data_IF_877418349377
#
_entry.id   IF_877418349377
#
_cell.length_a   1.000
_cell.length_b   1.000
_cell.length_c   1.000
_cell.angle_alpha   90.00
_cell.angle_beta   90.00
_cell.angle_gamma   90.00
#
_symmetry.space_group_name_H-M   'P 1'
#
loop_
_entity.id
_entity.type
_entity.pdbx_description
1 polymer ?
#
# COMPACT_ATOMS: atom_id res chain seq x y z
N UNK A 1 -61.76 -31.20 -29.45
CA UNK A 1 -61.05 -31.46 -29.80
C UNK A 1 -59.59 -30.69 -29.94
N UNK A 2 -59.66 -29.67 -31.17
CA UNK A 2 -58.27 -28.77 -31.16
C UNK A 2 -57.85 -27.81 -30.19
N UNK A 3 -59.06 -27.07 -29.29
CA UNK A 3 -59.01 -26.53 -28.59
C UNK A 3 -58.22 -26.83 -27.45
N UNK A 4 -58.80 -28.09 -26.83
CA UNK A 4 -58.18 -28.72 -25.72
C UNK A 4 -56.36 -28.39 -25.93
N UNK A 5 -56.18 -29.36 -27.02
CA UNK A 5 -54.76 -29.44 -27.05
C UNK A 5 -53.79 -28.52 -27.34
N UNK A 6 -54.54 -27.39 -27.51
CA UNK A 6 -53.33 -26.03 -27.33
C UNK A 6 -53.85 -25.54 -26.13
N UNK A 7 -54.72 -25.66 -25.23
CA UNK A 7 -54.72 -25.17 -23.71
C UNK A 7 -53.35 -26.01 -22.98
N UNK A 8 -53.20 -27.34 -23.17
CA UNK A 8 -52.85 -28.32 -22.91
C UNK A 8 -50.94 -27.94 -23.33
N UNK A 9 -50.84 -27.95 -24.74
CA UNK A 9 -49.42 -27.10 -24.84
C UNK A 9 -49.28 -25.87 -24.52
N UNK A 10 -50.29 -25.06 -24.06
CA UNK A 10 -49.72 -23.57 -23.17
C UNK A 10 -49.28 -23.77 -21.90
N UNK A 11 -50.17 -24.95 -21.21
CA UNK A 11 -49.67 -25.31 -19.51
C UNK A 11 -48.47 -26.22 -19.66
N UNK A 12 -48.09 -26.55 -20.96
CA UNK A 12 -46.34 -27.40 -20.49
C UNK A 12 -45.88 -26.38 -20.51
N UNK A 13 -45.96 -25.81 -21.48
CA UNK A 13 -45.17 -24.35 -22.36
C UNK A 13 -44.44 -23.51 -21.06
N UNK A 14 -45.52 -23.47 -20.41
CA UNK A 14 -45.49 -22.61 -19.50
C UNK A 14 -44.72 -23.08 -17.68
N UNK A 15 -45.06 -24.22 -17.73
CA UNK A 15 -44.11 -24.82 -16.85
C UNK A 15 -42.58 -25.44 -16.60
N UNK A 16 -42.28 -25.53 -18.24
CA UNK A 16 -40.88 -25.66 -19.13
C UNK A 16 -40.33 -24.64 -18.49
N UNK A 17 -40.93 -23.37 -19.11
CA UNK A 17 -40.33 -21.66 -18.89
C UNK A 17 -40.12 -21.44 -17.22
N UNK A 18 -41.26 -22.22 -16.03
CA UNK A 18 -40.82 -21.76 -14.60
C UNK A 18 -39.76 -22.59 -14.45
N UNK A 19 -39.73 -23.70 -15.01
CA UNK A 19 -38.42 -25.25 -14.42
C UNK A 19 -37.14 -24.25 -14.52
N UNK A 20 -37.21 -23.99 -15.63
CA UNK A 20 -36.18 -23.15 -16.95
C UNK A 20 -35.50 -21.85 -15.64
N UNK A 21 -36.35 -21.02 -15.71
CA UNK A 21 -36.20 -19.87 -14.63
C UNK A 21 -35.43 -20.49 -12.99
N UNK A 22 -36.39 -21.11 -12.44
CA UNK A 22 -35.71 -21.88 -11.65
C UNK A 22 -34.40 -22.25 -11.86
N UNK A 23 -33.97 -22.80 -12.65
CA UNK A 23 -32.31 -23.52 -12.36
C UNK A 23 -31.41 -22.48 -12.66
N UNK A 24 -31.82 -21.57 -13.28
CA UNK A 24 -31.05 -20.34 -13.79
C UNK A 24 -31.04 -19.66 -12.07
N UNK A 25 -31.74 -19.18 -11.24
CA UNK A 25 -31.70 -18.76 -10.22
C UNK A 25 -30.90 -19.67 -9.28
N UNK A 26 -30.89 -20.73 -9.42
CA UNK A 26 -30.47 -21.75 -8.70
C UNK A 26 -28.84 -21.67 -8.80
N UNK A 27 -28.68 -21.45 -10.35
CA UNK A 27 -27.66 -21.77 -10.83
C UNK A 27 -26.64 -19.89 -10.17
N UNK A 28 -27.32 -19.25 -10.85
CA UNK A 28 -27.04 -17.34 -9.96
C UNK A 28 -26.59 -17.97 -8.80
N UNK A 29 -27.52 -18.24 -7.96
CA UNK A 29 -27.36 -18.27 -6.12
C UNK A 29 -26.11 -19.20 -6.05
N UNK A 30 -25.65 -20.29 -6.92
CA UNK A 30 -24.46 -21.36 -6.47
C UNK A 30 -23.46 -20.39 -6.91
N UNK A 31 -23.37 -19.58 -8.52
CA UNK A 31 -21.91 -18.77 -8.33
C UNK A 31 -22.08 -17.67 -7.66
N UNK A 32 -23.11 -17.29 -6.87
CA UNK A 32 -22.66 -15.95 -6.26
C UNK A 32 -22.40 -16.65 -4.72
N UNK A 33 -22.65 -18.13 -4.34
CA UNK A 33 -22.38 -18.21 -3.09
C UNK A 33 -21.13 -19.09 -3.42
N UNK A 34 -20.57 -19.46 -4.71
CA UNK A 34 -19.40 -19.73 -4.69
C UNK A 34 -18.11 -18.50 -5.05
N UNK A 35 -18.80 -16.90 -5.10
CA UNK A 35 -17.58 -16.32 -5.47
C UNK A 35 -17.88 -15.64 -4.16
N UNK A 36 -18.97 -15.71 -3.43
CA UNK A 36 -18.07 -14.91 -2.31
C UNK A 36 -17.78 -16.23 -1.09
N UNK A 37 -17.81 -17.43 -1.39
CA UNK A 37 -16.99 -18.38 -0.70
C UNK A 37 -15.40 -18.58 -1.02
N UNK A 38 -15.21 -18.13 -2.53
CA UNK A 38 -13.88 -17.68 -2.45
C UNK A 38 -13.35 -16.50 -2.45
N UNK A 39 -14.27 -15.48 -2.13
CA UNK A 39 -13.99 -14.05 -2.16
C UNK A 39 -13.51 -14.21 -0.04
N UNK A 40 -14.44 -15.48 0.51
CA UNK A 40 -14.29 -14.79 1.77
C UNK A 40 -13.08 -15.71 2.58
N UNK A 41 -11.94 -16.80 1.57
CA UNK A 41 -10.73 -17.04 1.31
C UNK A 41 -9.76 -15.98 1.08
N UNK A 42 -10.14 -14.75 0.84
CA UNK A 42 -8.66 -13.27 0.99
C UNK A 42 -8.24 -13.80 2.45
N UNK A 43 -7.51 -14.99 2.88
CA UNK A 43 -6.58 -14.72 3.80
C UNK A 43 -6.30 -13.65 4.23
N UNK A 44 -6.06 -12.56 5.39
CA UNK A 44 -5.20 -11.72 5.50
C UNK A 44 -3.83 -12.45 4.91
N UNK A 45 -3.60 -11.20 3.93
CA UNK A 45 -2.08 -11.59 3.49
C UNK A 45 -1.14 -11.04 4.40
N UNK A 46 -1.10 -11.72 5.71
CA UNK A 46 0.05 -11.45 6.53
C UNK A 46 1.05 -11.47 6.15
N UNK A 47 1.42 -10.58 6.04
CA UNK A 47 3.82 -10.08 4.71
C UNK A 47 4.04 -11.47 5.84
N UNK A 48 4.49 -12.83 5.09
CA UNK A 48 5.29 -13.58 5.62
C UNK A 48 6.44 -12.59 6.56
N UNK A 49 6.13 -13.28 7.46
CA UNK A 49 7.79 -13.21 8.61
C UNK A 49 9.33 -12.94 8.37
N UNK A 50 9.50 -13.20 7.12
CA UNK A 50 10.47 -13.24 6.53
C UNK A 50 10.79 -12.45 5.46
N UNK A 51 9.90 -11.72 5.37
CA UNK A 51 9.75 -10.61 3.53
C UNK A 51 9.03 -9.27 4.47
N UNK A 52 9.33 -8.17 3.91
CA UNK A 52 8.52 -6.87 3.55
C UNK A 52 8.77 -6.26 1.95
N UNK A 53 7.83 -6.79 1.04
CA UNK A 53 8.63 -7.06 -0.37
C UNK A 53 8.38 -5.58 -1.05
N UNK A 54 7.42 -4.23 -0.17
CA UNK A 54 6.76 -3.26 -0.79
C UNK A 54 5.86 -2.17 0.08
N UNK A 55 6.56 -0.99 -0.56
CA UNK A 55 5.75 -0.09 0.94
C UNK A 55 4.55 -0.48 1.53
N UNK A 56 4.32 -0.43 2.70
CA UNK A 56 3.11 -0.69 3.26
C UNK A 56 3.31 -2.65 3.62
N UNK A 57 4.43 -3.49 2.88
CA UNK A 57 4.64 -4.58 2.99
C UNK A 57 3.48 -5.61 2.19
N UNK A 58 2.57 -5.00 1.63
CA UNK A 58 1.26 -6.18 0.76
C UNK A 58 0.73 -4.88 -0.35
N UNK A 59 0.34 -5.63 -1.06
CA UNK A 59 -0.57 -4.78 -2.64
C UNK A 59 -1.84 -3.80 -2.13
N UNK A 60 -2.56 -4.60 -0.94
CA UNK A 60 -3.41 -3.70 -0.52
C UNK A 60 -3.51 -2.38 0.36
N UNK A 61 -2.06 -2.37 0.67
CA UNK A 61 -1.39 -1.53 1.69
C UNK A 61 -1.50 -0.91 2.97
N UNK A 62 -1.71 -2.37 3.99
CA UNK A 62 -2.02 -1.92 5.20
C UNK A 62 -1.22 -2.12 6.16
N UNK A 63 0.17 -2.08 6.11
CA UNK A 63 1.07 -1.64 6.83
C UNK A 63 0.50 -2.47 8.13
N UNK A 64 0.42 -3.48 8.07
CA UNK A 64 0.86 -4.58 9.46
C UNK A 64 1.74 -5.91 8.84
N UNK A 65 2.32 -6.07 9.95
CA UNK A 65 3.47 -7.12 10.09
C UNK A 65 2.97 -8.65 10.60
N UNK A 66 3.60 -9.31 10.20
CA UNK A 66 3.83 -10.72 10.61
C UNK A 66 4.34 -10.36 12.12
N UNK A 67 3.57 -11.27 13.11
CA UNK A 67 4.60 -11.77 14.16
C UNK A 67 5.05 -10.52 15.27
N UNK A 68 5.46 -10.48 16.09
CA UNK A 68 5.36 -9.42 17.28
C UNK A 68 7.00 -9.09 17.54
N UNK A 69 7.07 -8.15 18.14
CA UNK A 69 8.69 -7.53 19.10
C UNK A 69 8.19 -7.30 20.04
N UNK A 70 9.91 -7.28 20.94
CA UNK A 70 10.53 -7.03 22.12
C UNK A 70 9.63 -5.98 22.41
N UNK A 71 9.98 -5.27 24.08
CA UNK A 71 9.23 -3.80 24.60
C UNK A 71 10.90 -3.40 24.44
N UNK A 72 11.64 -3.69 23.83
CA UNK A 72 13.14 -2.60 23.72
C UNK A 72 13.65 -3.22 22.47
N UNK A 73 14.67 -2.84 21.35
CA UNK A 73 15.39 -2.89 20.47
C UNK A 73 16.42 -2.60 20.37
N UNK A 74 17.79 -2.99 19.71
CA UNK A 74 19.24 -2.41 19.77
C UNK A 74 19.22 -2.44 18.61
N UNK A 75 19.95 -0.98 18.34
CA UNK A 75 20.66 -0.78 16.71
C UNK A 75 21.54 -1.75 16.88
N UNK A 76 21.53 -2.11 15.42
CA UNK A 76 22.41 -3.77 14.62
C UNK A 76 23.23 -3.13 13.84
N UNK A 77 23.25 -2.61 12.88
CA UNK A 77 23.90 -1.81 12.39
C UNK A 77 23.31 -0.60 11.56
N UNK A 78 24.34 0.34 11.04
CA UNK A 78 23.69 1.46 9.73
C UNK A 78 24.60 1.75 8.36
N UNK A 79 23.75 1.76 7.78
CA UNK A 79 24.50 2.00 6.29
C UNK A 79 24.16 3.38 6.03
N UNK A 80 25.05 3.89 5.33
CA UNK A 80 25.22 5.44 4.97
C UNK A 80 24.98 5.57 3.42
N UNK A 81 24.08 6.25 2.80
CA UNK A 81 24.00 6.63 1.70
C UNK A 81 24.35 8.10 1.55
N UNK A 82 25.04 8.91 -0.20
CA UNK A 82 25.30 10.12 0.00
C UNK A 82 24.35 11.07 0.09
N UNK A 83 23.48 11.23 -0.18
CA UNK A 83 22.00 12.23 1.10
C UNK A 83 21.04 11.47 1.59
N UNK A 84 20.15 12.07 2.25
CA UNK A 84 18.61 11.30 2.45
C UNK A 84 17.97 10.19 2.12
N UNK A 85 17.46 9.42 2.97
CA UNK A 85 16.51 8.37 2.66
C UNK A 85 14.87 8.66 2.85
N UNK A 86 14.17 9.27 1.96
CA UNK A 86 12.84 9.41 2.34
C UNK A 86 11.78 7.86 1.87
N UNK A 87 12.86 7.22 0.67
CA UNK A 87 12.82 6.06 0.42
C UNK A 87 11.98 4.88 1.44
N UNK A 88 10.97 4.28 1.72
CA UNK A 88 10.57 3.46 2.76
C UNK A 88 11.53 2.18 2.24
N UNK A 89 12.37 1.33 3.23
CA UNK A 89 12.50 0.05 2.75
C UNK A 89 11.27 -1.48 2.40
N UNK A 90 12.29 -1.96 1.58
CA UNK A 90 11.69 -3.10 1.19
C UNK A 90 12.35 -4.10 1.64
N UNK A 91 11.88 -5.00 2.24
CA UNK A 91 12.85 -7.17 2.92
C UNK A 91 12.29 -7.76 1.70
N UNK A 92 13.39 -8.76 1.21
CA UNK A 92 12.67 -9.83 0.48
C UNK A 92 13.94 -10.50 -0.21
N UNK A 93 14.54 -12.21 0.39
CA UNK A 93 15.33 -13.09 0.36
C UNK A 93 16.64 -12.61 1.82
N UNK A 94 16.63 -11.72 2.23
CA UNK A 94 17.64 -11.39 3.28
C UNK A 94 18.51 -10.39 2.62
N UNK A 95 17.46 -9.59 1.65
CA UNK A 95 18.23 -8.10 1.10
C UNK A 95 17.51 -7.53 1.63
N UNK A 96 17.68 -6.25 1.62
CA UNK A 96 16.81 -4.71 1.65
C UNK A 96 16.90 -3.88 0.67
N UNK A 97 16.36 -3.27 0.28
CA UNK A 97 16.35 -2.24 -0.85
C UNK A 97 16.03 -0.95 -0.43
N UNK A 98 16.44 -0.12 -0.58
CA UNK A 98 15.65 1.09 -0.64
C UNK A 98 16.52 2.44 -2.06
N UNK A 99 16.02 3.01 -2.03
CA UNK A 99 16.12 4.83 -2.95
C UNK A 99 17.22 5.54 -1.80
N UNK A 100 18.07 6.30 -2.28
CA UNK A 100 18.65 7.78 -2.14
C UNK A 100 18.16 8.77 -2.79
N UNK A 101 18.24 10.05 -1.98
CA UNK A 101 18.32 11.35 -2.64
C UNK A 101 19.90 11.65 -3.79
N UNK A 102 20.58 10.98 -3.04
CA UNK A 102 22.08 10.59 -4.04
C UNK A 102 21.64 10.06 -5.28
N UNK A 103 20.72 9.75 -5.97
CA UNK A 103 19.86 8.73 -7.03
C UNK A 103 20.50 7.98 -7.15
N UNK A 104 20.57 6.93 -5.91
CA UNK A 104 21.12 5.02 -5.98
C UNK A 104 20.03 4.77 -5.57
N UNK A 105 19.89 3.33 -6.06
CA UNK A 105 19.27 2.18 -5.53
C UNK A 105 20.15 1.50 -5.20
N UNK A 106 19.96 0.75 -3.68
CA UNK A 106 20.83 0.15 -2.95
C UNK A 106 20.19 -1.62 -2.43
N UNK A 107 21.22 -2.32 -2.87
CA UNK A 107 20.83 -3.46 -1.88
C UNK A 107 20.92 -3.80 -0.69
N UNK A 108 21.18 -4.26 0.45
CA UNK A 108 22.11 -4.39 1.53
C UNK A 108 21.94 -5.69 2.18
N UNK A 109 22.56 -6.37 2.77
CA UNK A 109 22.38 -7.87 3.56
C UNK A 109 21.79 -7.19 4.51
N UNK A 110 20.72 -8.01 5.18
CA UNK A 110 19.50 -7.91 5.98
C UNK A 110 20.36 -8.25 7.57
N UNK A 111 21.37 -8.93 7.46
CA UNK A 111 21.84 -9.58 8.48
C UNK A 111 23.10 -8.55 9.26
N UNK A 112 23.60 -7.83 8.07
CA UNK A 112 24.85 -7.27 8.31
C UNK A 112 25.28 -5.58 7.88
N UNK A 113 24.46 -4.99 7.60
CA UNK A 113 24.34 -4.01 6.67
C UNK A 113 25.24 -3.48 5.91
N UNK A 114 25.78 -4.89 5.20
CA UNK A 114 26.89 -4.42 4.04
C UNK A 114 25.94 -4.84 2.52
N UNK A 115 26.64 -3.26 2.16
CA UNK A 115 26.16 -3.16 0.25
C UNK A 115 26.38 -4.34 -0.11
N UNK A 116 25.64 -4.84 -1.07
CA UNK A 116 25.43 -6.11 -2.56
C UNK A 116 25.67 -5.19 -3.49
N UNK A 117 24.84 -4.44 -3.73
CA UNK A 117 25.14 -3.35 -4.77
C UNK A 117 23.95 -2.13 -4.79
N UNK A 118 24.75 -1.36 -5.81
CA UNK A 118 24.21 0.13 -5.91
C UNK A 118 23.88 0.13 -7.39
N UNK A 119 22.81 0.71 -7.76
CA UNK A 119 22.51 1.03 -9.34
C UNK A 119 21.96 2.47 -9.17
N UNK A 120 22.73 3.23 -10.48
CA UNK A 120 22.85 5.12 -10.26
C UNK A 120 21.43 5.12 -11.55
N UNK A 121 20.28 5.78 -10.50
CA UNK A 121 19.61 6.58 -11.79
C UNK A 121 19.86 7.63 -12.24
N UNK A 122 18.87 8.71 -12.71
CA UNK A 122 19.15 9.61 -13.18
C UNK A 122 19.14 11.28 -12.80
N UNK A 123 18.49 10.46 -11.60
CA UNK A 123 17.06 11.65 -10.21
C UNK A 123 17.62 11.09 -9.15
N UNK A 124 16.97 11.94 -8.25
CA UNK A 124 16.62 11.20 -7.17
C UNK A 124 15.77 9.62 -6.65
N UNK A 125 16.09 8.86 -5.79
CA UNK A 125 14.87 7.97 -5.26
C UNK A 125 14.05 8.12 -4.47
N UNK A 126 12.84 8.59 -4.05
CA UNK A 126 12.29 9.06 -2.96
C UNK A 126 11.46 7.64 -2.71
N UNK A 127 10.86 7.26 -4.06
CA UNK A 127 10.01 5.88 -4.06
C UNK A 127 10.38 4.63 -3.37
N UNK A 128 9.36 3.85 -2.64
CA UNK A 128 10.18 2.50 -2.31
C UNK A 128 10.25 1.50 -3.16
N UNK A 129 11.10 1.06 -2.87
CA UNK A 129 10.86 -0.66 -3.92
C UNK A 129 9.97 -1.47 -4.03
N UNK A 130 9.58 -1.91 -5.25
CA UNK A 130 9.05 -3.17 -5.24
C UNK A 130 9.13 -4.58 -5.61
N UNK A 131 9.46 -5.43 -4.86
CA UNK A 131 10.26 -6.92 -5.18
C UNK A 131 9.01 -7.77 -5.25
N UNK A 132 9.35 -8.51 -6.76
CA UNK A 132 7.89 -9.69 -7.30
C UNK A 132 9.25 -10.41 -8.57
N UNK A 133 8.83 -11.62 -8.42
CA UNK A 133 9.42 -12.34 -9.35
C UNK A 133 11.38 -12.33 -9.72
N UNK A 134 11.58 -11.79 -8.43
CA UNK A 134 13.45 -11.72 -8.37
C UNK A 134 13.69 -10.26 -9.71
N UNK A 135 12.84 -8.97 -9.35
CA UNK A 135 12.74 -8.17 -10.23
C UNK A 135 12.77 -6.71 -8.64
N UNK A 136 13.61 -5.76 -8.82
CA UNK A 136 13.45 -4.78 -8.08
C UNK A 136 12.29 -3.52 -9.03
N UNK A 137 11.52 -3.44 -8.76
CA UNK A 137 10.87 -2.01 -9.25
C UNK A 137 10.78 -1.09 -8.79
N UNK A 138 11.35 0.11 -9.60
CA UNK A 138 11.61 1.82 -8.53
C UNK A 138 11.07 2.69 -9.39
N UNK A 139 10.60 4.21 -8.97
CA UNK A 139 10.54 4.81 -9.90
C UNK A 139 11.47 5.73 -9.00
N UNK A 140 11.90 6.91 -10.20
CA UNK A 140 12.77 8.11 -9.90
C UNK A 140 12.25 9.39 -10.06
N UNK A 141 12.98 10.40 -9.83
CA UNK A 141 12.37 11.71 -10.52
C UNK A 141 13.12 12.10 -11.52
N UNK A 142 13.31 11.44 -12.14
CA UNK A 142 14.38 11.39 -13.51
C UNK A 142 12.80 10.80 -14.53
N UNK A 143 11.96 10.67 -13.87
CA UNK A 143 10.61 10.17 -14.89
C UNK A 143 10.65 9.03 -15.16
N UNK A 144 11.53 8.36 -14.69
CA UNK A 144 11.93 6.26 -15.52
C UNK A 144 11.36 5.41 -14.08
N UNK A 145 10.72 4.53 -14.50
CA UNK A 145 10.37 3.08 -14.09
C UNK A 145 11.23 2.40 -14.29
N UNK A 146 12.29 2.31 -13.00
CA UNK A 146 13.70 0.94 -13.09
C UNK A 146 12.95 -0.34 -12.83
N UNK A 147 13.61 -1.27 -13.58
CA UNK A 147 13.05 -2.93 -13.09
C UNK A 147 14.94 -3.04 -13.16
N UNK A 148 15.27 -3.71 -12.05
CA UNK A 148 16.27 -4.22 -11.74
C UNK A 148 16.62 -5.44 -11.65
N UNK A 149 17.43 -6.31 -11.36
CA UNK A 149 17.51 -7.83 -11.32
C UNK A 149 17.93 -7.64 -9.62
N UNK A 150 17.31 -8.60 -8.75
CA UNK A 150 17.09 -8.29 -6.88
C UNK A 150 18.42 -8.80 -6.57
N UNK A 151 19.14 -10.03 -7.41
CA UNK A 151 20.32 -10.34 -6.85
C UNK A 151 21.53 -9.52 -7.49
N UNK A 152 21.70 -8.85 -8.53
CA UNK A 152 22.43 -8.42 -8.89
C UNK A 152 22.85 -6.67 -9.25
N UNK A 153 21.76 -5.96 -9.06
CA UNK A 153 21.03 -5.36 -9.32
C UNK A 153 21.24 -4.31 -11.25
N UNK A 154 21.36 -5.56 -11.59
CA UNK A 154 21.77 -5.45 -13.32
C UNK A 154 20.23 -5.06 -13.73
N UNK A 155 20.10 -3.71 -14.67
CA UNK A 155 19.26 -3.49 -15.09
C UNK A 155 18.50 -4.17 -16.18
N UNK A 156 17.60 -4.52 -15.67
CA UNK A 156 16.47 -5.78 -17.03
C UNK A 156 16.10 -4.64 -17.96
N UNK A 157 15.25 -3.69 -17.76
CA UNK A 157 14.70 -2.41 -18.54
C UNK A 157 14.15 -1.21 -17.96
N UNK A 158 14.14 0.13 -18.50
CA UNK A 158 13.20 0.92 -18.33
C UNK A 158 12.23 1.50 -18.72
N UNK A 159 11.57 1.79 -18.20
CA UNK A 159 9.93 3.01 -18.97
C UNK A 159 9.88 4.06 -18.50
N UNK A 160 10.13 5.31 -19.80
CA UNK A 160 9.74 6.49 -19.20
C UNK A 160 8.54 7.13 -19.23
N UNK A 161 8.26 7.71 -18.32
CA UNK A 161 6.52 8.31 -17.74
C UNK A 161 6.99 10.04 -18.47
N UNK A 162 6.02 10.77 -18.25
CA UNK A 162 6.23 11.94 -18.36
C UNK A 162 6.28 12.73 -17.88
N UNK A 163 6.34 12.16 -16.25
CA UNK A 163 7.15 13.50 -14.98
C UNK A 163 7.59 12.58 -14.46
N UNK A 164 8.09 13.25 -12.75
CA UNK A 164 9.24 12.18 -11.85
C UNK A 164 7.59 11.18 -11.19
N UNK A 165 8.27 10.11 -10.65
CA UNK A 165 7.89 9.03 -9.87
C UNK A 165 8.04 8.88 -8.57
N UNK A 166 7.00 9.39 -7.70
CA UNK A 166 7.59 9.44 -6.19
C UNK A 166 6.83 8.44 -5.37
N UNK A 167 5.46 8.29 -6.18
CA UNK A 167 4.71 7.12 -5.45
C UNK A 167 5.92 5.51 -5.46
N UNK A 168 5.80 4.77 -4.29
CA UNK A 168 6.39 3.56 -4.79
C UNK A 168 4.97 2.24 -5.66
N UNK A 169 5.74 1.56 -6.57
CA UNK A 169 4.99 0.93 -7.63
C UNK A 169 4.16 -0.45 -6.65
N UNK A 170 3.27 -0.92 -7.10
CA UNK A 170 2.50 -2.11 -6.94
C UNK A 170 2.63 -2.81 -8.09
N UNK A 171 2.23 -3.91 -7.56
CA UNK A 171 1.78 -5.72 -8.45
C UNK A 171 0.63 -6.46 -8.60
N UNK A 172 -0.10 -7.09 -9.84
CA UNK A 172 -0.67 -7.90 -9.80
C UNK A 172 -0.45 -8.90 -10.64
N UNK A 173 -1.56 -9.89 -10.61
CA UNK A 173 -1.44 -10.59 -11.83
C UNK A 173 -2.10 -10.22 -12.85
N UNK A 174 -2.06 -10.89 -14.21
CA UNK A 174 -2.68 -10.40 -15.37
C UNK A 174 -3.79 -11.48 -15.03
N UNK A 175 -4.81 -10.81 -15.50
CA UNK A 175 -6.23 -11.33 -15.67
C UNK A 175 -6.28 -12.92 -15.61
N UNK A 176 -5.46 -13.74 -16.90
CA UNK A 176 -5.19 -14.79 -17.03
C UNK A 176 -4.37 -15.37 -16.02
N UNK A 177 -3.54 -14.85 -15.07
CA UNK A 177 -2.74 -15.53 -14.22
C UNK A 177 -1.83 -15.84 -14.89
N UNK A 178 -1.21 -15.40 -16.20
CA UNK A 178 0.01 -15.72 -16.76
C UNK A 178 1.43 -14.90 -16.54
N UNK A 179 1.17 -13.94 -15.82
CA UNK A 179 2.09 -12.94 -16.06
C UNK A 179 1.52 -11.96 -14.59
N UNK A 180 2.58 -11.00 -14.30
CA UNK A 180 2.59 -9.96 -13.30
C UNK A 180 2.63 -8.64 -14.35
N UNK A 181 1.80 -8.00 -13.52
CA UNK A 181 1.63 -6.32 -13.69
C UNK A 181 2.03 -5.83 -13.31
N UNK A 182 2.67 -4.86 -13.13
CA UNK A 182 3.13 -3.38 -12.35
C UNK A 182 2.05 -2.10 -12.78
N UNK A 183 2.13 -1.77 -11.61
CA UNK A 183 1.25 -0.35 -11.29
C UNK A 183 2.14 0.56 -11.24
N UNK A 184 1.97 1.95 -11.31
CA UNK A 184 2.85 2.92 -10.94
C UNK A 184 1.92 4.33 -11.35
N UNK A 185 1.74 5.26 -10.16
CA UNK A 185 1.41 6.42 -10.68
C UNK A 185 2.81 7.55 -10.74
N UNK A 186 2.14 8.02 -11.43
CA UNK A 186 3.46 9.69 -12.30
C UNK A 186 2.29 11.10 -11.74
N UNK A 187 4.04 11.79 -12.08
CA UNK A 187 3.26 13.52 -12.09
C UNK A 187 3.03 14.12 -13.21
N UNK A 188 2.61 13.45 -14.24
CA UNK A 188 2.55 13.52 -15.83
C UNK A 188 0.82 13.27 -15.44
N UNK A 189 0.13 12.80 -14.66
CA UNK A 189 -1.11 12.71 -14.48
C UNK A 189 -2.00 11.01 -14.93
N UNK A 190 -1.19 10.21 -14.96
CA UNK A 190 -0.97 8.82 -15.39
C UNK A 190 -0.83 7.79 -14.60
N UNK A 191 -1.64 6.50 -14.30
CA UNK A 191 -1.23 5.29 -13.33
C UNK A 191 -1.21 4.64 -14.67
N UNK A 192 -0.10 4.19 -14.74
CA UNK A 192 0.33 3.34 -15.53
C UNK A 192 0.43 1.57 -15.11
N UNK A 193 0.11 0.80 -15.85
CA UNK A 193 0.23 -0.83 -15.80
C UNK A 193 0.71 -1.34 -17.13
N UNK A 194 2.04 -2.05 -16.36
CA UNK A 194 3.14 -2.99 -17.05
C UNK A 194 3.41 -4.11 -16.83
N UNK A 195 3.57 -4.62 -18.34
CA UNK A 195 4.04 -6.34 -17.88
C UNK A 195 5.83 -6.14 -17.23
N UNK A 196 5.43 -6.86 -16.19
CA UNK A 196 6.94 -7.30 -15.51
C UNK A 196 7.96 -7.61 -15.83
N UNK A 197 8.07 -8.49 -17.23
CA UNK A 197 9.01 -8.66 -17.56
C UNK A 197 9.77 -8.38 -18.41
N UNK A 198 8.89 -7.20 -19.28
CA UNK A 198 9.55 -6.57 -20.44
C UNK A 198 9.39 -4.80 -20.41
N UNK A 199 8.01 -4.35 -19.55
CA UNK A 199 8.31 -3.14 -19.38
C UNK A 199 6.97 -3.06 -20.27
N UNK A 200 6.03 -3.97 -21.50
CA UNK A 200 5.09 -3.23 -22.16
C UNK A 200 4.46 -2.67 -21.33
N UNK A 201 3.73 -1.81 -21.85
CA UNK A 201 1.95 -1.29 -21.60
C UNK A 201 1.18 -1.77 -21.93
N UNK A 202 0.35 -2.28 -20.80
CA UNK A 202 -0.67 -3.15 -20.74
C UNK A 202 -2.21 -1.84 -20.87
N UNK A 203 -2.25 -1.19 -19.95
CA UNK A 203 -2.78 -0.50 -19.93
C UNK A 203 -2.42 1.10 -19.36
N UNK A 204 -3.57 2.24 -19.48
CA UNK A 204 -3.26 3.76 -18.72
C UNK A 204 -4.35 4.25 -18.33
N UNK A 205 -4.62 4.59 -17.06
CA UNK A 205 -5.66 5.85 -16.50
C UNK A 205 -5.04 7.09 -16.61
N UNK A 206 -6.11 8.01 -16.87
CA UNK A 206 -5.26 9.59 -16.71
C UNK A 206 -6.53 10.04 -15.41
N UNK A 207 -5.60 10.55 -14.33
CA UNK A 207 -6.39 11.70 -13.89
C UNK A 207 -6.40 13.26 -14.11
N UNK A 208 -6.75 14.57 -13.36
CA UNK A 208 -7.44 15.38 -13.91
C UNK A 208 -5.74 16.23 -13.00
N UNK A 209 -5.14 15.51 -12.57
CA UNK A 209 -3.91 16.09 -11.60
C UNK A 209 -2.83 14.85 -10.85
N UNK A 210 -2.25 15.81 -10.06
CA UNK A 210 -0.54 14.38 -9.92
C UNK A 210 -1.09 13.16 -9.36
N UNK A 211 -0.80 11.98 -8.86
CA UNK A 211 -0.76 10.66 -8.72
C UNK A 211 0.23 10.71 -7.81
N UNK A 212 0.63 11.33 -6.29
CA UNK A 212 1.18 11.28 -5.62
C UNK A 212 1.57 10.07 -4.76
N UNK A 213 0.58 9.54 -3.92
CA UNK A 213 0.31 8.25 -3.58
C UNK A 213 0.55 7.04 -4.23
N UNK A 214 0.80 5.72 -3.60
CA UNK A 214 0.99 4.48 -4.55
C UNK A 214 -0.18 3.72 -4.40
N UNK A 215 -0.60 3.36 -5.61
CA UNK A 215 -1.62 2.93 -5.91
C UNK A 215 -2.07 1.40 -4.92
N UNK A 216 -3.16 1.34 -4.42
CA UNK A 216 -3.29 0.09 -3.54
C UNK A 216 -4.05 -0.87 -4.46
N UNK A 217 -3.71 -2.13 -4.44
CA UNK A 217 -4.19 -3.23 -5.12
C UNK A 217 -4.73 -4.16 -4.65
N UNK A 218 -6.18 -4.54 -4.72
CA UNK A 218 -7.35 -5.65 -4.00
C UNK A 218 -8.80 -5.99 -4.20
N UNK A 219 -9.45 -6.85 -4.21
CA UNK A 219 -10.49 -6.64 -4.38
C UNK A 219 -11.07 -6.97 -6.21
N UNK A 220 -9.83 -6.97 -7.11
CA UNK A 220 -10.08 -6.76 -8.15
C UNK A 220 -9.76 -5.09 -8.89
N UNK A 221 -9.73 -4.70 -7.81
CA UNK A 221 -9.72 -3.07 -8.26
C UNK A 221 -7.77 -2.54 -7.57
N UNK A 222 -7.50 -1.09 -8.66
CA UNK A 222 -6.94 -0.62 -7.99
C UNK A 222 -7.23 0.87 -7.60
N UNK A 223 -7.12 1.20 -6.24
CA UNK A 223 -7.50 2.34 -5.74
C UNK A 223 -6.50 3.28 -5.51
N UNK A 224 -6.21 4.83 -5.35
CA UNK A 224 -5.50 5.39 -5.52
C UNK A 224 -5.86 7.14 -5.20
N UNK A 225 -5.60 7.73 -4.71
CA UNK A 225 -5.39 9.36 -4.18
C UNK A 225 -4.69 10.44 -5.05
N UNK A 226 -5.10 11.26 -5.60
CA UNK A 226 -4.23 11.75 -5.97
C UNK A 226 -4.67 13.47 -5.92
N UNK A 227 -3.58 14.72 -6.24
CA UNK A 227 -4.29 15.87 -6.57
C UNK A 227 -5.77 16.98 -6.94
N UNK A 228 -6.11 15.44 -7.33
CA UNK A 228 -7.44 16.57 -7.82
C UNK A 228 -8.57 16.38 -6.97
N UNK A 229 -8.34 15.84 -6.06
CA UNK A 229 -9.64 15.72 -4.44
C UNK A 229 -9.96 14.09 -4.43
N UNK A 230 -10.13 13.30 -5.08
CA UNK A 230 -10.38 12.14 -5.70
C UNK A 230 -9.65 10.93 -5.61
N UNK A 231 -11.08 10.19 -4.48
CA UNK A 231 -10.14 8.70 -4.61
C UNK A 231 -10.92 7.90 -6.13
N UNK A 232 -9.81 7.37 -7.16
CA UNK A 232 -9.95 6.91 -7.92
C UNK A 232 -10.09 5.51 -7.41
N UNK A 233 -11.38 4.76 -8.33
CA UNK A 233 -11.33 3.02 -8.44
C UNK A 233 -11.35 2.77 -9.50
N UNK A 234 -10.35 1.72 -10.08
CA UNK A 234 -10.04 1.56 -11.71
C UNK A 234 -10.08 -0.02 -11.27
N UNK A 235 -10.35 -0.28 -12.57
CA UNK A 235 -10.70 -1.50 -12.98
C UNK A 235 -8.89 -2.46 -12.88
N UNK A 236 -8.61 -3.57 -12.47
CA UNK A 236 -7.44 -3.92 -12.70
C UNK A 236 -7.33 -4.90 -14.05
N UNK A 237 -8.49 -5.01 -14.55
CA UNK A 237 -8.44 -5.78 -16.35
C UNK A 237 -7.74 -5.08 -17.60
N UNK A 238 -8.49 -3.82 -17.36
CA UNK A 238 -8.42 -2.76 -18.39
C UNK A 238 -8.45 -1.61 -18.30
N UNK A 239 -8.30 -0.78 -17.14
CA UNK A 239 -7.80 0.35 -16.92
C UNK A 239 -8.73 1.49 -16.75
N UNK A 240 -10.11 1.16 -16.88
CA UNK A 240 -11.58 1.64 -16.91
C UNK A 240 -11.79 1.92 -15.70
N UNK A 241 -12.62 3.18 -15.66
CA UNK A 241 -12.99 3.55 -14.50
C UNK A 241 -13.84 3.10 -13.71
N UNK A 242 -13.95 2.49 -12.70
CA UNK A 242 -14.98 1.88 -12.39
C UNK A 242 -15.87 3.34 -10.95
N UNK A 243 -15.27 3.96 -10.28
CA UNK A 243 -15.80 5.01 -9.41
C UNK A 243 -14.45 6.56 -9.43
N UNK A 244 -15.17 7.37 -8.96
CA UNK A 244 -14.26 8.80 -8.62
C UNK A 244 -15.59 8.85 -7.05
N UNK A 245 -14.47 9.02 -5.83
CA UNK A 245 -15.20 9.09 -4.54
C UNK A 245 -14.62 11.15 -4.17
N UNK A 246 -15.43 11.98 -4.26
CA UNK A 246 -14.56 13.27 -3.84
C UNK A 246 -14.33 13.43 -2.24
N UNK A 247 -13.36 13.50 -1.88
CA UNK A 247 -13.00 13.51 -0.75
C UNK A 247 -12.75 14.88 -0.18
N UNK A 248 -13.13 15.85 -1.22
CA UNK A 248 -13.12 17.77 -0.89
C UNK A 248 -12.03 18.31 -1.15
N UNK A 249 -10.82 16.99 -0.80
CA UNK A 249 -9.32 18.16 -0.89
C UNK A 249 -8.42 17.10 -1.32
N UNK A 250 -6.88 17.60 -1.28
CA UNK A 250 -6.01 16.44 -2.03
C UNK A 250 -5.80 15.80 -1.12
N UNK A 251 -5.15 14.36 -1.98
CA UNK A 251 -5.02 13.67 -1.04
C UNK A 251 -3.40 13.27 -1.53
N UNK A 252 -2.27 13.51 -0.09
CA UNK A 252 -1.00 12.90 -0.30
C UNK A 252 -0.41 11.73 -0.20
N UNK A 253 -1.08 11.16 0.80
CA UNK A 253 -0.84 9.71 1.34
C UNK A 253 -1.12 8.58 0.25
N UNK A 254 -1.35 7.55 0.77
CA UNK A 254 -0.90 5.94 -0.03
C UNK A 254 -2.88 5.45 0.58
N UNK A 255 -3.75 5.63 -0.10
CA UNK A 255 -4.99 4.48 0.19
C UNK A 255 -4.33 3.16 0.83
N UNK A 256 -5.46 2.79 1.65
CA UNK A 256 -5.32 1.01 2.10
C UNK A 256 -7.03 0.83 1.79
N UNK A 257 -6.69 -0.56 0.90
CA UNK A 257 -8.07 -1.50 0.67
C UNK A 257 -8.41 -2.73 2.31
N UNK A 258 -9.46 -2.33 2.49
CA UNK A 258 -9.60 -3.65 3.30
C UNK A 258 -11.00 -4.06 3.66
N UNK A 259 -11.27 -5.02 3.51
CA UNK A 259 -12.91 -5.55 3.70
C UNK A 259 -14.15 -4.99 2.74
N UNK A 260 -13.92 -4.68 1.73
CA UNK A 260 -15.11 -3.78 0.97
C UNK A 260 -15.00 -1.67 0.64
N UNK A 261 -13.52 -1.44 1.98
CA UNK A 261 -13.37 -0.38 2.14
C UNK A 261 -11.99 0.26 1.90
N UNK A 262 -12.41 1.31 1.51
CA UNK A 262 -11.01 2.37 1.12
C UNK A 262 -10.91 3.59 2.38
N UNK A 263 -9.27 3.50 2.75
CA UNK A 263 -8.92 3.92 4.04
C UNK A 263 -8.10 5.20 3.64
N UNK A 264 -8.32 6.47 3.71
CA UNK A 264 -7.39 7.32 3.30
C UNK A 264 -7.35 9.24 3.99
N UNK A 265 -6.14 9.69 4.37
CA UNK A 265 -6.38 11.13 4.70
C UNK A 265 -6.35 11.91 4.12
N UNK A 266 -6.71 12.97 3.81
CA UNK A 266 -6.26 14.34 2.90
C UNK A 266 -5.78 15.90 3.34
N UNK A 267 -5.53 16.53 2.84
CA UNK A 267 -4.78 17.97 3.16
C UNK A 267 -5.92 18.68 4.13
N UNK A 268 -7.57 18.53 3.89
CA UNK A 268 -7.94 19.34 4.64
C UNK A 268 -8.33 18.76 6.11
N UNK A 269 -7.11 17.73 6.67
CA UNK A 269 -6.90 17.25 7.89
C UNK A 269 -8.25 16.23 8.42
N UNK A 270 -8.97 15.83 7.48
CA UNK A 270 -9.63 14.55 7.00
C UNK A 270 -9.30 13.28 6.62
N UNK A 271 -9.99 12.34 8.05
CA UNK A 271 -9.49 10.60 7.34
C UNK A 271 -10.91 10.00 7.02
N UNK A 272 -10.89 9.36 5.75
CA UNK A 272 -11.70 8.72 4.99
C UNK A 272 -12.21 7.46 5.41
N UNK A 273 -13.27 6.53 5.54
CA UNK A 273 -13.73 5.35 5.16
C UNK A 273 -15.12 5.52 4.17
N UNK A 274 -14.22 4.95 2.70
CA UNK A 274 -15.51 5.22 1.79
C UNK A 274 -15.44 3.59 1.34
N UNK A 275 -17.05 2.84 0.91
CA UNK A 275 -17.55 1.86 0.70
C UNK A 275 -17.13 2.03 -1.08
N UNK A 276 -16.22 0.58 -1.22
CA UNK A 276 -16.07 0.54 -2.81
C UNK A 276 -17.12 0.33 -3.82
N UNK A 277 -17.82 -0.87 -3.21
CA UNK A 277 -19.31 -1.36 -4.25
C UNK A 277 -19.93 -0.09 -4.42
N UNK A 278 -20.15 1.28 -3.25
CA UNK A 278 -21.40 2.36 -3.10
C UNK A 278 -20.74 3.33 -4.02
N UNK A 279 -19.34 3.52 -3.59
CA UNK A 279 -18.97 4.60 -3.79
C UNK A 279 -19.17 5.55 -2.63
N UNK A 280 -20.20 5.55 -1.27
CA UNK A 280 -20.42 6.34 -0.38
C UNK A 280 -18.86 6.09 0.71
N UNK A 281 -18.96 7.51 1.37
CA UNK A 281 -18.06 8.08 2.12
C UNK A 281 -19.49 7.20 3.70
N UNK A 282 -18.32 6.01 4.45
CA UNK A 282 -18.99 5.96 5.52
C UNK A 282 -18.93 6.56 6.95
N UNK A 283 -17.58 6.68 6.83
CA UNK A 283 -17.49 8.18 8.17
C UNK A 283 -16.41 8.99 7.53
N UNK A 284 -16.41 10.01 8.42
CA UNK A 284 -14.97 11.17 8.41
C UNK A 284 -14.74 10.90 10.13
N UNK A 285 -13.42 11.30 10.19
CA UNK A 285 -12.03 11.38 11.54
C UNK A 285 -11.91 12.95 11.24
N UNK A 286 -12.45 13.90 11.96
CA UNK A 286 -12.13 15.39 11.65
C UNK A 286 -11.14 15.59 13.19
N UNK A 287 -11.19 15.20 14.24
CA UNK A 287 -10.08 15.20 15.36
C UNK A 287 -8.90 15.35 14.77
N UNK A 288 -8.14 15.44 14.02
CA UNK A 288 -7.08 16.03 13.33
C UNK A 288 -6.94 17.55 13.25
N UNK A 289 -5.84 18.17 13.95
CA UNK A 289 -5.98 19.72 13.32
C UNK A 289 -4.30 20.31 12.47
N UNK A 290 -4.28 19.13 11.60
CA UNK A 290 -3.30 19.06 10.61
C UNK A 290 -3.28 18.50 9.41
N UNK A 291 -2.73 18.69 8.25
CA UNK A 291 -2.94 17.33 7.13
C UNK A 291 -2.50 16.28 7.34
N UNK A 292 -2.80 15.35 6.84
CA UNK A 292 -2.47 14.02 7.01
C UNK A 292 -1.70 13.55 5.17
N UNK A 293 0.13 13.11 5.68
CA UNK A 293 0.69 12.89 4.43
C UNK A 293 0.71 11.20 5.12
N UNK A 294 0.62 10.87 6.08
CA UNK A 294 1.16 9.54 6.56
C UNK A 294 0.01 8.43 5.95
N UNK A 295 0.02 7.96 5.59
CA UNK A 295 -0.18 6.40 4.94
C UNK A 295 -1.11 5.55 6.07
N UNK A 296 -2.06 4.97 6.36
CA UNK A 296 -2.66 4.53 7.31
C UNK A 296 -2.05 2.84 7.35
N UNK A 297 -2.13 2.65 9.06
CA UNK A 297 -1.38 1.45 9.18
C UNK A 297 -3.33 0.64 9.20
N UNK A 298 -4.23 -0.26 9.19
CA UNK A 298 -5.18 -1.13 8.97
C UNK A 298 -5.19 -2.53 9.30
N UNK A 299 -5.50 -2.48 10.37
CA UNK A 299 -6.08 -4.21 10.77
C UNK A 299 -7.92 -4.01 10.73
N UNK A 300 -7.90 -5.29 11.29
CA UNK A 300 -9.33 -5.93 11.88
C UNK A 300 -10.24 -5.00 12.96
N UNK A 301 -9.40 -4.08 13.80
CA UNK A 301 -10.30 -3.60 14.60
C UNK A 301 -9.89 -1.79 14.59
N UNK A 302 -8.57 -1.06 14.11
CA UNK A 302 -8.48 -0.04 14.31
C UNK A 302 -7.34 0.23 13.00
N UNK A 303 -7.25 1.75 12.92
CA UNK A 303 -6.59 2.39 11.75
C UNK A 303 -5.76 3.54 12.92
N UNK A 304 -4.35 2.79 12.40
CA UNK A 304 -3.21 4.12 13.01
C UNK A 304 -2.67 4.97 12.10
N UNK A 305 -2.23 6.02 12.54
CA UNK A 305 -2.27 7.23 11.50
C UNK A 305 -0.98 8.23 11.86
N UNK A 306 -0.02 8.67 11.44
CA UNK A 306 0.83 9.80 11.36
C UNK A 306 0.01 11.33 11.41
N UNK A 307 0.02 11.91 11.63
CA UNK A 307 -0.50 13.55 11.37
C UNK A 307 0.62 14.24 11.41
N UNK A 308 0.52 15.47 10.64
CA UNK A 308 1.61 16.70 11.23
C UNK A 308 0.79 17.65 12.27
N UNK A 309 0.05 17.26 13.08
CA UNK A 309 -0.50 17.86 13.90
C UNK A 309 0.61 17.42 15.18
N UNK A 310 1.76 16.84 15.28
CA UNK A 310 2.78 16.15 15.75
C UNK A 310 1.70 14.86 16.90
N UNK A 311 1.21 14.12 15.78
CA UNK A 311 0.18 12.91 17.14
C UNK A 311 0.29 11.76 15.66
N UNK A 312 0.21 10.81 16.37
CA UNK A 312 0.08 9.41 16.04
C UNK A 312 -1.33 9.06 16.50
N UNK A 313 -2.63 9.51 15.61
CA UNK A 313 -3.63 8.73 16.25
C UNK A 313 -4.28 7.83 15.92
N UNK A 314 -5.10 6.71 16.81
CA UNK A 314 -5.28 5.12 16.90
C UNK A 314 -7.14 5.67 16.64
N UNK A 315 -7.70 5.24 16.07
CA UNK A 315 -8.88 5.22 15.52
C UNK A 315 -9.84 3.70 15.13
N UNK A 316 -11.33 3.90 15.38
CA UNK A 316 -11.84 2.70 15.44
C UNK A 316 -12.00 2.36 14.55
N UNK A 317 -11.37 1.19 13.28
CA UNK A 317 -11.94 1.03 11.60
C UNK A 317 -13.55 1.05 11.66
N UNK A 318 -14.55 0.77 12.22
CA UNK A 318 -15.66 0.56 12.08
C UNK A 318 -16.32 1.91 11.91
N UNK A 319 -16.09 2.80 13.24
CA UNK A 319 -16.73 4.05 13.12
C UNK A 319 -15.90 5.32 13.24
N UNK A 320 -14.88 5.16 12.82
CA UNK A 320 -13.87 6.45 13.02
C UNK A 320 -13.58 6.98 13.93
N UNK A 321 -14.06 6.26 15.43
CA UNK A 321 -13.88 7.21 16.80
C UNK A 321 -12.31 7.34 16.95
N UNK A 322 -11.91 8.23 17.65
CA UNK A 322 -10.77 8.24 18.81
C UNK A 322 -10.73 7.63 19.81
N UNK A 323 -9.78 6.28 19.48
CA UNK A 323 -9.13 5.82 20.88
C UNK A 323 -8.20 6.31 21.58
N UNK A 324 -7.20 6.57 20.83
CA UNK A 324 -6.54 7.51 21.71
C UNK A 324 -5.42 7.90 20.55
N UNK A 325 -4.49 9.19 21.05
CA UNK A 325 -3.41 9.78 20.74
C UNK A 325 -1.86 9.61 21.42
N UNK A 326 -1.12 9.38 20.29
CA UNK A 326 0.19 9.89 21.10
C UNK A 326 1.23 11.24 20.56
N UNK A 327 1.56 12.05 21.52
CA UNK A 327 2.26 13.23 21.23
C UNK A 327 3.60 12.72 21.38
N UNK A 328 4.01 13.37 19.44
CA UNK A 328 5.33 13.54 19.45
C UNK A 328 6.02 14.85 19.44
N UNK A 329 7.33 15.24 19.34
CA UNK A 329 7.42 16.53 19.12
C UNK A 329 7.70 17.63 17.89
N UNK A 330 7.97 16.68 16.78
CA UNK A 330 7.86 16.97 15.40
C UNK A 330 6.91 16.35 14.76
N UNK A 331 6.36 16.69 13.26
CA UNK A 331 5.02 16.16 12.75
C UNK A 331 5.22 14.61 12.38
N UNK A 332 3.87 13.68 11.80
CA UNK A 332 4.48 12.70 11.21
C UNK A 332 3.89 12.48 10.01
N UNK A 333 4.54 12.63 9.59
CA UNK A 333 5.11 11.93 7.63
C UNK A 333 5.46 10.74 7.75
N UNK A 334 6.09 10.19 8.45
CA UNK A 334 6.31 8.54 8.42
C UNK A 334 5.16 7.55 8.55
N UNK A 335 4.79 6.58 8.13
CA UNK A 335 3.60 5.78 8.31
C UNK A 335 3.82 4.70 8.87
N UNK A 336 2.73 4.72 10.13
CA UNK A 336 2.92 3.58 11.13
C UNK A 336 3.06 2.29 10.50
N UNK A 337 3.68 1.20 11.24
CA UNK A 337 3.32 -0.26 10.72
C UNK A 337 2.88 -0.40 12.22
N UNK A 338 1.73 -1.60 11.81
CA UNK A 338 1.37 -2.28 13.43
C UNK A 338 1.75 -3.99 13.27
N UNK A 339 2.36 -4.13 14.36
CA UNK A 339 3.41 -5.34 14.61
C UNK A 339 2.53 -6.22 15.80
N UNK A 340 1.56 -6.95 15.80
CA UNK A 340 1.08 -7.75 16.82
C UNK A 340 0.97 -6.80 17.74
N UNK A 341 1.14 -6.28 19.21
CA UNK A 341 0.28 -5.00 20.19
C UNK A 341 1.16 -4.06 19.71
N UNK A 342 2.16 -3.75 19.02
CA UNK A 342 2.87 -2.30 18.85
C UNK A 342 2.46 -1.32 17.94
N UNK A 343 2.91 -0.60 17.46
CA UNK A 343 2.74 0.48 16.59
C UNK A 343 4.50 0.95 16.55
N UNK A 344 4.80 0.80 15.32
CA UNK A 344 6.37 1.67 15.05
C UNK A 344 6.39 2.60 13.89
N UNK A 345 7.00 3.93 14.89
CA UNK A 345 6.62 4.71 13.73
C UNK A 345 7.79 5.63 13.92
N UNK A 346 7.94 7.05 12.86
CA UNK A 346 8.95 7.77 12.59
C UNK A 346 8.65 9.06 12.93
N UNK A 347 9.17 10.43 13.34
CA UNK A 347 8.50 11.19 13.60
C UNK A 347 9.64 12.50 13.38
N UNK A 348 9.25 13.34 12.64
CA UNK A 348 10.42 14.88 12.30
C UNK A 348 11.08 15.09 13.70
N UNK A 349 10.58 14.66 14.84
CA UNK A 349 11.54 15.28 15.77
C UNK A 349 12.67 14.65 15.64
N UNK A 350 13.37 13.87 15.33
CA UNK A 350 14.20 12.97 14.91
C UNK A 350 14.06 11.60 15.65
N UNK A 351 12.73 11.30 15.95
CA UNK A 351 13.03 10.12 17.05
C UNK A 351 12.12 9.15 16.30
N UNK A 352 12.50 7.88 16.42
CA UNK A 352 11.87 6.68 16.12
C UNK A 352 10.99 6.23 17.29
N UNK A 353 9.60 5.36 16.98
CA UNK A 353 8.81 5.37 18.56
C UNK A 353 8.35 3.90 17.99
N UNK A 354 7.91 3.58 19.13
CA UNK A 354 7.39 2.16 19.57
C UNK A 354 6.56 2.89 20.72
N UNK A 355 5.29 2.36 20.18
CA UNK A 355 3.98 3.16 20.60
C UNK A 355 2.81 1.38 20.86
N UNK A 356 2.60 1.38 22.47
CA UNK A 356 1.42 0.10 22.41
C UNK A 356 0.33 0.45 21.50
N UNK A 357 -0.02 -0.74 21.01
CA UNK A 357 -1.13 -0.32 19.98
C UNK A 357 -2.38 -0.87 20.93
N UNK A 358 -2.49 -1.27 22.22
CA UNK A 358 -4.10 -0.77 23.14
C UNK A 358 -4.26 0.67 23.33
N UNK A 359 -3.78 0.91 23.97
CA UNK A 359 -3.11 2.28 24.61
C UNK A 359 -2.98 3.95 24.59
N UNK A 360 -1.66 3.47 23.04
CA UNK A 360 -0.80 4.61 22.82
C UNK A 360 0.22 4.93 23.91
N UNK A 361 0.47 3.98 25.12
CA UNK A 361 1.36 4.15 25.64
C UNK A 361 2.58 4.07 24.72
N UNK A 362 4.04 5.06 25.21
CA UNK A 362 5.16 4.90 24.47
C UNK A 362 6.11 3.58 25.61
N UNK A 363 6.28 2.78 24.80
CA UNK A 363 7.12 1.22 25.06
C UNK A 363 8.70 1.44 24.81
N UNK A 364 8.93 1.93 23.61
CA UNK A 364 10.41 2.32 23.55
C UNK A 364 10.21 3.22 22.53
N UNK A 365 11.87 4.11 22.52
CA UNK A 365 12.20 5.00 21.97
C UNK A 365 13.60 5.25 21.38
N UNK A 366 13.84 5.60 20.27
CA UNK A 366 15.57 5.78 19.78
C UNK A 366 15.91 7.32 18.97
N UNK A 367 16.73 7.90 19.48
CA UNK A 367 17.09 9.37 19.19
C UNK A 367 18.17 8.93 17.99
N UNK A 368 17.62 9.86 16.79
CA UNK A 368 18.56 9.61 15.62
C UNK A 368 18.98 10.94 15.19
N UNK A 369 18.16 12.01 15.70
CA UNK A 369 18.86 13.44 15.72
C UNK A 369 18.33 14.11 14.55
N UNK A 370 18.13 13.51 13.25
CA UNK A 370 17.51 14.08 11.53
C UNK A 370 15.80 13.04 11.49
N UNK A 371 15.34 14.13 10.87
CA UNK A 371 13.96 13.75 10.62
C UNK A 371 14.16 12.23 10.26
N UNK A 372 12.78 11.20 10.42
CA UNK A 372 12.61 10.10 10.26
C UNK A 372 11.31 10.03 9.45
N UNK A 373 11.02 10.37 8.31
CA UNK A 373 10.32 10.70 6.99
C UNK A 373 10.18 9.46 6.80
N UNK A 374 10.85 8.52 6.36
CA UNK A 374 10.92 7.14 5.65
C UNK A 374 9.98 6.37 6.62
N UNK A 375 9.04 5.53 6.35
CA UNK A 375 8.10 4.71 6.90
C UNK A 375 9.09 3.49 7.18
N UNK A 376 8.59 2.72 8.70
CA UNK A 376 9.18 1.38 9.16
C UNK A 376 9.12 -0.53 8.22
N UNK A 377 10.14 -0.90 7.54
CA UNK A 377 9.99 -2.46 7.07
C UNK A 377 9.86 -3.15 8.58
N UNK A 378 9.25 -4.28 8.47
CA UNK A 378 9.86 -5.29 9.34
C UNK A 378 9.72 -6.97 8.94
N UNK A 379 10.72 -7.66 9.06
CA UNK A 379 10.88 -8.53 8.53
C UNK A 379 12.07 -9.38 9.68
N UNK A 380 11.59 -10.70 9.79
CA UNK A 380 12.54 -11.07 10.26
C UNK A 380 12.62 -11.25 12.18
N UNK A 381 11.99 -10.44 12.84
CA UNK A 381 11.92 -9.67 14.11
C UNK A 381 13.22 -8.31 13.73
N UNK A 382 13.26 -7.86 13.00
CA UNK A 382 14.31 -6.62 12.92
C UNK A 382 12.86 -5.54 11.91
N UNK A 383 13.47 -4.43 12.68
CA UNK A 383 13.05 -3.37 12.17
C UNK A 383 13.64 -2.30 11.50
N UNK A 384 13.83 -2.02 10.18
CA UNK A 384 14.44 -1.56 9.28
C UNK A 384 13.85 -0.14 8.71
N UNK A 385 14.54 1.01 9.04
CA UNK A 385 14.43 2.88 8.93
C UNK A 385 14.95 3.61 8.00
N UNK A 386 15.10 4.44 7.12
CA UNK A 386 15.88 5.34 6.48
C UNK A 386 15.37 6.68 7.34
N UNK A 387 16.23 7.98 7.23
CA UNK A 387 16.51 8.91 7.90
C UNK A 387 17.02 9.94 7.19
N UNK A 388 16.39 11.22 7.03
CA UNK A 388 17.06 12.28 6.57
C UNK A 388 18.28 12.59 6.78
N UNK A 389 19.10 12.09 7.92
CA UNK A 389 20.61 11.68 7.83
C UNK A 389 21.24 11.08 7.01
N UNK A 390 20.97 10.36 6.05
CA UNK A 390 21.04 9.59 4.88
C UNK A 390 21.78 8.43 5.59
N UNK A 391 21.25 8.13 6.86
CA UNK A 391 21.54 6.41 6.98
C UNK A 391 20.23 5.55 7.50
N UNK A 392 20.28 4.13 6.70
CA UNK A 392 19.77 3.58 6.77
C UNK A 392 19.82 2.38 8.10
N UNK A 393 18.95 2.48 9.38
CA UNK A 393 19.11 1.66 10.15
C UNK A 393 18.58 0.70 10.61
N UNK A 394 19.15 -0.11 11.21
CA UNK A 394 18.32 -2.05 11.93
C UNK A 394 18.17 -1.80 12.93
N UNK A 395 17.42 -2.37 13.77
CA UNK A 395 16.99 -2.46 14.87
C UNK A 395 16.65 -4.28 15.58
N UNK A 396 16.60 -4.66 16.24
CA UNK A 396 16.52 -6.29 16.72
C UNK A 396 16.60 -6.11 18.19
N UNK A 397 15.88 -6.79 18.83
CA UNK A 397 15.88 -7.47 20.16
C UNK A 397 17.55 -8.81 20.22
N UNK A 398 18.14 -8.85 19.10
CA UNK A 398 19.28 -9.38 18.89
C UNK A 398 20.65 -8.98 18.54
N UNK A 399 21.39 -8.97 19.72
CA UNK A 399 22.80 -8.77 20.11
C UNK A 399 23.81 -9.35 18.13
#
# INVERSE_FOLDING_TARGET
MKIMIKATLVVVIAGLCLILVAIIFNKLDSVEKITLKESAQIEFAVTDQNNWPMFRGGQSLLGTAAGTLPDSLKLLWKFKTGAEIKSSPAINDGLVFIGSADANVYAINLENGRKVWAYPTGGSVEATPCIVDGSVFVGSSDSFLYALDANTGSLKFKYETGSQILGAANWTRSPDGQSIWILVGSYDNILYCMDSANGKLMWKYETDNYINGSPAVGEGIVAFGGCDAQIHVVSLTDGSEIKKIDTGSYIAASAAIFEGRIYVGNYDNVFISADIASGKILWKYTDADSPFFSSPAVNRDVIVLGCRDKRVHCIGRSNGKRIWTFQTLGEVDSSPVICGDKVIVGAEDGRFYMIRLSDGSRVWSYEIGQPVTSSPAIAKGMVIVGSDDGYLYAFSARR
#
